data_IF_242212434264
#
_entry.id   IF_242212434264
#
_cell.length_a   1.000
_cell.length_b   1.000
_cell.length_c   1.000
_cell.angle_alpha   90.00
_cell.angle_beta   90.00
_cell.angle_gamma   90.00
#
_symmetry.space_group_name_H-M   'P 1'
#
loop_
_entity.id
_entity.type
_entity.pdbx_description
1 polymer ?
#
# COMPACT_ATOMS: atom_id res chain seq x y z
N UNK A 1 5.43 -15.46 3.28
CA UNK A 1 5.86 -13.89 2.45
C UNK A 1 5.30 -12.84 3.51
N UNK A 2 6.10 -12.63 4.85
CA UNK A 2 5.77 -11.96 5.91
C UNK A 2 5.39 -10.87 5.57
N UNK A 3 4.68 -10.22 5.13
CA UNK A 3 3.99 -8.56 5.50
C UNK A 3 4.32 -8.25 7.17
N UNK A 4 3.60 -7.28 7.62
CA UNK A 4 3.81 -7.21 9.02
C UNK A 4 2.13 -7.87 8.94
N UNK A 5 0.98 -8.03 8.40
CA UNK A 5 0.30 -8.75 8.93
C UNK A 5 -0.81 -8.04 9.68
N UNK A 6 -0.47 -6.73 9.84
CA UNK A 6 -0.92 -5.90 11.24
C UNK A 6 -2.23 -5.24 11.11
N UNK A 7 -3.68 -5.16 11.74
CA UNK A 7 -5.24 -4.30 11.46
C UNK A 7 -4.66 -3.09 11.81
N UNK A 8 -5.43 -2.17 11.30
CA UNK A 8 -5.93 -1.25 11.40
C UNK A 8 -5.39 -0.62 12.73
N UNK A 9 -5.72 -1.22 14.46
CA UNK A 9 -5.26 -0.61 15.84
C UNK A 9 -4.11 -0.48 15.65
N UNK A 10 -3.61 -2.11 15.63
CA UNK A 10 -1.77 -1.81 14.94
C UNK A 10 -1.01 -1.05 14.67
N UNK A 11 -1.78 -0.81 13.45
CA UNK A 11 -1.06 0.46 12.81
C UNK A 11 -1.36 2.37 13.33
N UNK A 12 -2.38 2.21 13.82
CA UNK A 12 -3.05 3.52 14.25
C UNK A 12 -1.45 3.57 15.89
N UNK A 13 -2.05 2.39 16.83
CA UNK A 13 -1.03 2.27 17.77
C UNK A 13 0.47 2.68 17.49
N UNK A 14 0.78 2.06 16.41
CA UNK A 14 2.13 2.21 15.81
C UNK A 14 2.93 4.07 15.67
N UNK A 15 1.66 4.35 15.27
CA UNK A 15 1.94 6.27 14.80
C UNK A 15 1.71 6.90 16.02
N UNK A 16 0.68 6.64 16.95
CA UNK A 16 0.51 7.20 18.53
C UNK A 16 1.73 7.44 19.06
N UNK A 17 2.68 6.10 18.67
CA UNK A 17 4.18 5.97 19.76
C UNK A 17 5.33 6.43 18.79
N UNK A 18 4.78 7.05 17.67
CA UNK A 18 5.93 7.32 17.18
C UNK A 18 6.32 9.12 17.43
N UNK A 19 7.95 9.33 17.49
CA UNK A 19 7.70 10.93 17.14
C UNK A 19 7.83 11.96 16.41
N UNK A 20 6.69 11.43 15.69
CA UNK A 20 6.45 12.47 14.15
C UNK A 20 4.86 12.14 14.51
N UNK A 21 5.08 13.61 14.42
CA UNK A 21 2.90 13.93 14.27
C UNK A 21 2.58 13.36 13.20
N UNK A 22 1.88 12.27 12.82
CA UNK A 22 1.11 12.26 11.74
C UNK A 22 -0.44 12.71 12.61
N UNK A 23 -1.16 13.34 11.39
CA UNK A 23 -2.49 13.35 12.16
C UNK A 23 -3.17 12.42 11.73
N UNK A 24 -4.67 12.32 11.56
CA UNK A 24 -5.36 11.46 11.66
C UNK A 24 -5.19 10.42 10.44
N UNK A 25 -5.56 9.26 10.66
CA UNK A 25 -4.99 8.12 9.49
C UNK A 25 -6.12 8.23 8.24
N UNK A 26 -5.83 8.20 7.21
CA UNK A 26 -6.70 8.24 6.35
C UNK A 26 -7.54 7.37 6.41
N UNK A 27 -9.47 7.44 6.63
CA UNK A 27 -10.54 6.98 6.96
C UNK A 27 -10.35 5.44 5.72
N UNK A 28 -9.45 6.00 4.48
CA UNK A 28 -9.61 4.51 3.35
C UNK A 28 -8.96 3.52 3.84
N UNK A 29 -7.94 3.42 4.56
CA UNK A 29 -7.39 2.30 5.22
C UNK A 29 -8.26 1.62 6.26
N UNK A 30 -9.09 2.07 6.97
CA UNK A 30 -9.96 1.09 7.97
C UNK A 30 -10.85 0.75 6.99
N UNK A 31 -11.52 1.65 6.49
CA UNK A 31 -12.57 0.51 5.41
C UNK A 31 -12.35 -0.12 4.96
N UNK A 32 -11.12 -0.17 3.90
CA UNK A 32 -10.60 -1.28 3.10
C UNK A 32 -10.34 -2.73 4.17
N UNK A 33 -9.62 -2.15 5.28
CA UNK A 33 -9.07 -3.40 6.20
C UNK A 33 -10.51 -3.86 6.58
N UNK A 34 -11.66 -3.05 7.09
CA UNK A 34 -12.55 -3.74 7.47
C UNK A 34 -13.88 -4.67 6.26
N UNK A 35 -13.77 -4.18 5.18
CA UNK A 35 -14.98 -4.04 4.40
C UNK A 35 -13.66 -5.76 3.41
N UNK A 36 -12.81 -5.71 3.33
CA UNK A 36 -12.36 -6.57 3.15
C UNK A 36 -11.64 -7.94 3.41
N UNK A 37 -12.01 -9.02 3.86
CA UNK A 37 -12.37 -9.97 4.48
C UNK A 37 -10.56 -10.75 4.43
N UNK A 38 -9.36 -10.97 5.29
CA UNK A 38 -8.18 -11.56 5.50
C UNK A 38 -7.50 -10.33 5.05
N UNK A 39 -8.03 -9.07 4.72
CA UNK A 39 -6.91 -7.95 4.83
C UNK A 39 -6.11 -7.54 5.54
N UNK A 40 -5.14 -6.86 5.19
CA UNK A 40 -4.22 -7.04 6.06
C UNK A 40 -3.15 -5.69 5.98
N UNK A 41 -2.78 -4.89 6.64
CA UNK A 41 -1.33 -4.26 6.70
C UNK A 41 0.05 -4.77 6.19
N UNK A 42 0.24 -4.67 5.10
CA UNK A 42 1.73 -5.54 4.44
C UNK A 42 2.78 -4.75 4.62
N UNK A 43 3.07 -3.60 4.79
CA UNK A 43 3.82 -2.76 4.69
C UNK A 43 3.45 -1.10 4.99
N UNK A 44 4.57 -0.52 5.46
CA UNK A 44 4.42 0.94 6.04
C UNK A 44 5.78 1.59 5.06
N UNK A 45 5.46 2.54 4.43
CA UNK A 45 5.96 3.58 3.84
C UNK A 45 6.26 4.85 4.30
N UNK A 46 7.31 5.94 4.15
CA UNK A 46 6.99 7.63 5.22
C UNK A 46 5.59 8.36 4.56
N UNK A 47 4.56 7.81 3.53
CA UNK A 47 3.67 8.52 3.22
C UNK A 47 2.58 7.87 2.86
N UNK A 48 2.79 6.89 2.82
CA UNK A 48 1.61 5.71 2.51
C UNK A 48 1.97 4.44 3.07
N UNK A 49 0.71 3.68 3.14
CA UNK A 49 0.60 2.09 3.83
C UNK A 49 0.09 1.45 2.57
N UNK A 50 0.58 0.00 2.39
CA UNK A 50 0.59 -1.00 1.48
C UNK A 50 -0.17 -1.67 2.48
N UNK A 51 -1.57 -2.09 1.50
CA UNK A 51 -2.71 -2.98 2.07
C UNK A 51 -2.65 -4.30 1.31
N UNK A 52 -2.18 -5.95 1.83
CA UNK A 52 -2.61 -6.90 1.03
C UNK A 52 -4.21 -6.84 1.23
N UNK A 53 -4.79 -7.24 0.22
CA UNK A 53 -6.38 -6.88 0.02
C UNK A 53 -6.88 -8.58 -0.80
N UNK A 54 -5.89 -9.04 -1.56
CA UNK A 54 -6.41 -10.31 -2.25
C UNK A 54 -5.06 -10.78 -2.39
N UNK A 55 -5.19 -12.82 -3.12
CA UNK A 55 -3.51 -13.18 -3.43
C UNK A 55 -2.74 -11.93 -4.27
N UNK A 56 -3.74 -11.19 -5.39
CA UNK A 56 -3.08 -10.54 -6.54
C UNK A 56 -3.00 -8.94 -6.66
N UNK A 57 -4.15 -8.39 -5.28
CA UNK A 57 -4.33 -7.31 -5.03
C UNK A 57 -3.48 -6.72 -4.35
N UNK A 58 -2.61 -5.70 -4.52
CA UNK A 58 -2.27 -4.72 -3.34
C UNK A 58 -3.25 -2.78 -3.42
N UNK A 59 -3.19 -2.40 -2.25
CA UNK A 59 -3.79 -1.60 -1.98
C UNK A 59 -2.57 -0.69 -1.38
N UNK A 60 -2.43 0.36 -2.15
CA UNK A 60 -1.43 1.54 -1.66
C UNK A 60 -1.93 2.72 -1.07
N UNK A 61 -2.57 3.35 -0.56
CA UNK A 61 -3.03 4.35 0.24
C UNK A 61 -2.44 5.43 0.74
N UNK A 62 -2.53 6.75 0.65
CA UNK A 62 -1.89 7.57 1.44
C UNK A 62 -2.22 7.70 2.85
N UNK A 63 -1.59 8.02 3.93
CA UNK A 63 -1.48 8.27 5.12
C UNK A 63 -2.15 9.08 5.68
N UNK A 64 -2.54 10.17 5.14
CA UNK A 64 -2.79 11.35 5.18
C UNK A 64 -4.20 11.75 3.67
N UNK A 65 -5.21 12.05 3.94
CA UNK A 65 -6.15 12.52 3.08
C UNK A 65 -5.64 14.05 2.26
N UNK A 66 -5.50 13.63 0.70
CA UNK A 66 -5.06 14.52 0.30
C UNK A 66 -3.73 15.20 0.07
N UNK A 67 -2.88 14.00 0.36
CA UNK A 67 -1.45 13.71 -0.58
C UNK A 67 -0.92 13.41 -2.00
N UNK A 68 -0.56 14.55 -2.25
CA UNK A 68 -0.25 15.05 -3.87
C UNK A 68 1.06 13.79 -4.17
N UNK A 69 1.24 13.06 -3.05
CA UNK A 69 2.89 12.01 -3.50
C UNK A 69 2.09 11.05 -4.26
N UNK A 70 0.63 10.80 -3.83
CA UNK A 70 0.20 9.44 -4.38
C UNK A 70 -0.53 10.14 -5.77
N UNK A 71 -1.35 11.23 -5.97
CA UNK A 71 -1.83 11.52 -7.33
C UNK A 71 -0.62 12.19 -8.01
N UNK A 72 0.73 12.25 -7.66
CA UNK A 72 1.98 12.11 -8.64
C UNK A 72 2.32 10.87 -9.07
N UNK A 73 2.16 9.80 -8.38
CA UNK A 73 2.47 8.38 -8.35
C UNK A 73 1.72 7.78 -9.72
N UNK A 74 0.13 7.83 -9.22
CA UNK A 74 -1.18 7.70 -9.98
C UNK A 74 -1.03 8.30 -11.70
N UNK A 75 -0.73 9.42 -11.94
CA UNK A 75 -0.24 10.49 -13.12
C UNK A 75 1.09 10.03 -13.60
N UNK A 76 2.42 8.94 -13.08
CA UNK A 76 3.15 8.02 -13.17
C UNK A 76 2.72 6.97 -14.13
N UNK A 77 1.30 6.21 -13.42
CA UNK A 77 1.17 5.00 -13.94
C UNK A 77 0.12 4.96 -15.12
N UNK A 78 -0.31 6.76 -15.31
CA UNK A 78 -1.02 7.05 -16.37
C UNK A 78 -0.06 6.90 -17.37
N UNK A 79 0.96 7.74 -17.34
CA UNK A 79 1.77 7.97 -18.43
C UNK A 79 2.34 6.64 -18.66
N UNK A 80 2.70 5.52 -18.02
CA UNK A 80 3.46 4.37 -18.27
C UNK A 80 2.06 3.53 -18.99
N UNK A 81 0.88 3.60 -19.08
CA UNK A 81 0.16 2.22 -19.70
C UNK A 81 -0.60 3.22 -21.10
N UNK A 82 0.41 4.18 -21.61
CA UNK A 82 0.68 4.60 -22.71
C UNK A 82 1.71 3.47 -23.55
N UNK A 83 2.80 3.15 -22.83
CA UNK A 83 3.73 2.64 -23.23
C UNK A 83 4.00 0.90 -23.13
N UNK A 84 4.01 0.06 -23.18
CA UNK A 84 4.11 -1.55 -23.23
C UNK A 84 4.75 -2.06 -22.62
N UNK A 85 4.90 -1.67 -20.81
CA UNK A 85 6.20 -1.97 -20.21
C UNK A 85 5.98 -2.84 -19.39
N UNK A 86 5.88 -4.14 -19.65
CA UNK A 86 5.78 -5.48 -18.71
C UNK A 86 6.87 -5.78 -17.85
N UNK A 87 7.85 -5.03 -17.41
CA UNK A 87 8.08 -5.21 -16.69
C UNK A 87 8.00 -4.17 -15.45
N UNK A 88 6.81 -3.28 -15.27
CA UNK A 88 6.64 -2.25 -14.61
C UNK A 88 5.49 -2.71 -13.94
N UNK A 89 5.32 -2.98 -13.16
CA UNK A 89 3.79 -3.18 -11.82
C UNK A 89 2.81 -2.40 -12.55
N UNK A 90 1.65 -3.50 -12.90
CA UNK A 90 0.34 -2.73 -13.15
C UNK A 90 -0.39 -2.08 -12.07
N UNK A 91 -0.99 -1.22 -12.97
CA UNK A 91 -2.20 -0.01 -12.01
C UNK A 91 -3.33 -0.25 -12.22
N UNK A 92 -4.21 -1.46 -11.51
CA UNK A 92 -5.62 -1.99 -11.77
C UNK A 92 -7.21 -0.70 -12.07
N UNK A 93 -6.42 0.01 -10.58
CA UNK A 93 -6.70 1.43 -10.59
C UNK A 93 -6.78 2.32 -10.05
N UNK A 94 -7.25 3.55 -9.87
CA UNK A 94 -6.72 4.69 -9.37
C UNK A 94 -7.69 5.70 -8.85
N UNK A 95 -7.94 5.99 -7.47
CA UNK A 95 -8.94 6.36 -6.84
C UNK A 95 -8.27 7.69 -6.27
N UNK A 96 -9.08 8.78 -5.61
CA UNK A 96 -8.49 9.38 -4.25
C UNK A 96 -7.66 8.92 -3.17
N UNK A 97 -6.85 9.36 -2.67
CA UNK A 97 -5.91 8.90 -1.93
C UNK A 97 -5.56 7.09 -1.75
N UNK A 98 -5.91 6.59 -3.57
CA UNK A 98 -5.68 4.81 -3.17
C UNK A 98 -4.97 4.80 -4.53
N UNK A 99 -4.15 3.83 -4.75
CA UNK A 99 -4.20 2.93 -5.79
C UNK A 99 -4.18 1.34 -5.42
N UNK A 100 -5.12 0.73 -6.51
CA UNK A 100 -5.04 -0.82 -6.26
C UNK A 100 -3.86 -1.23 -7.63
N UNK A 101 -2.94 -2.28 -7.24
CA UNK A 101 -1.89 -2.79 -7.82
C UNK A 101 -1.87 -3.97 -8.00
N UNK A 102 -1.01 -4.31 -8.87
CA UNK A 102 -1.29 -5.69 -8.95
C UNK A 102 0.14 -6.42 -7.53
N UNK A 103 -0.34 -7.50 -7.14
CA UNK A 103 0.46 -8.02 -6.01
C UNK A 103 1.55 -9.22 -6.78
N UNK A 104 2.88 -8.50 -6.49
CA UNK A 104 4.33 -9.18 -7.15
C UNK A 104 3.97 -10.77 -5.79
N UNK A 105 4.30 -12.09 -6.97
CA UNK A 105 4.58 -13.21 -5.70
C UNK A 105 6.19 -12.87 -5.24
N UNK A 106 6.17 -13.46 -4.17
CA UNK A 106 7.81 -13.87 -3.71
C UNK A 106 8.22 -12.55 -3.25
N UNK A 107 7.46 -11.24 -2.97
CA UNK A 107 7.40 -10.10 -2.16
C UNK A 107 8.76 -9.25 -2.59
N UNK A 108 9.29 -8.43 -1.54
CA UNK A 108 10.18 -7.26 -2.07
C UNK A 108 11.90 -8.40 -2.34
N UNK A 109 13.19 -7.81 -3.47
CA UNK A 109 14.11 -8.40 -3.55
C UNK A 109 14.84 -8.33 -1.92
N UNK A 110 14.46 -7.55 -1.06
CA UNK A 110 14.99 -7.41 0.47
C UNK A 110 14.59 -8.85 1.13
N UNK A 111 13.56 -9.39 0.81
CA UNK A 111 12.51 -10.59 1.57
C UNK A 111 13.14 -12.10 0.83
N UNK A 112 13.75 -11.97 -0.58
CA UNK A 112 14.03 -12.87 -1.19
C UNK A 112 15.33 -12.97 -0.62
N UNK A 113 16.34 -12.19 -0.34
CA UNK A 113 17.98 -12.30 -0.16
C UNK A 113 17.97 -12.41 1.82
N UNK A 114 17.22 -12.49 2.40
CA UNK A 114 17.15 -12.73 3.75
C UNK A 114 16.60 -13.86 4.01
N UNK A 115 15.54 -14.30 2.87
CA UNK A 115 14.58 -15.68 3.22
C UNK A 115 15.55 -16.25 2.14
N UNK A 116 16.79 -17.26 2.11
CA UNK A 116 17.23 -17.79 1.16
C UNK A 116 16.36 -18.91 1.08
N UNK A 117 15.61 -19.59 -0.66
CA UNK A 117 14.13 -20.78 -0.76
C UNK A 117 15.29 -21.83 -0.75
#
# INVERSE_FOLDING_TARGET
MAGLGWTFEQLAQYFDQSSFPHGELNPIIKQLLVTCPGSSVFGIGGHSVVLWISPDIAAKVSLQSGDERLCREQKIFELLDNSECPQVIQCLFRGVDISFLELIPNGTLYDRIITPS
#
